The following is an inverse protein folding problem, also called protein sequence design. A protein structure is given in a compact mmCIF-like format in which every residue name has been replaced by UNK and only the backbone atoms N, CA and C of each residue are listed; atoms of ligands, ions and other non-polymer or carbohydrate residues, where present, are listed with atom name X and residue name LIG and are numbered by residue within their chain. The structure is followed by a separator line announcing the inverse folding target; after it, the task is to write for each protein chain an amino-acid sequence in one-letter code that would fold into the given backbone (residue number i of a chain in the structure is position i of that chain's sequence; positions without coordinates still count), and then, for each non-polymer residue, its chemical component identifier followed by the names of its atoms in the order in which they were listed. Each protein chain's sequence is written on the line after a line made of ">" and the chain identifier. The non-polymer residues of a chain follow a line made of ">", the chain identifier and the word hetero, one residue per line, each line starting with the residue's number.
data_IF_181571052732
#
_entry.id   IF_181571052732
#
_cell.length_a   1.000
_cell.length_b   1.000
_cell.length_c   1.000
_cell.angle_alpha   90.00
_cell.angle_beta   90.00
_cell.angle_gamma   90.00
#
_symmetry.space_group_name_H-M   'P 1'
#
loop_
_entity.id
_entity.type
_entity.pdbx_description
1 polymer ?
#
# COMPACT_ATOMS: atom_id res chain seq x y z
N UNK A 1 8.48 -15.29 -17.83
CA UNK A 1 7.10 -14.23 -16.15
C UNK A 1 7.47 -14.86 -15.20
N UNK A 2 8.58 -14.53 -14.39
CA UNK A 2 9.09 -14.62 -13.15
C UNK A 2 8.62 -13.86 -12.73
N UNK A 3 7.89 -14.02 -11.16
CA UNK A 3 8.10 -12.89 -9.88
C UNK A 3 8.68 -11.44 -10.08
N UNK A 4 10.42 -12.07 -10.26
CA UNK A 4 11.44 -10.89 -10.62
C UNK A 4 11.21 -9.93 -11.60
N UNK A 5 10.59 -10.55 -12.95
CA UNK A 5 10.31 -9.65 -14.27
C UNK A 5 9.17 -8.79 -13.86
N UNK A 6 8.00 -9.32 -12.46
CA UNK A 6 6.56 -8.33 -12.56
C UNK A 6 7.27 -7.48 -11.45
N UNK A 7 8.09 -7.59 -10.53
CA UNK A 7 8.41 -6.86 -9.69
C UNK A 7 9.16 -5.44 -10.14
N UNK A 8 10.26 -6.03 -11.25
CA UNK A 8 10.97 -5.34 -12.39
C UNK A 8 10.03 -4.10 -13.05
N UNK A 9 8.81 -4.68 -13.36
CA UNK A 9 7.74 -3.99 -14.10
C UNK A 9 6.96 -2.73 -13.11
N UNK A 10 6.65 -3.26 -12.27
CA UNK A 10 6.50 -2.06 -11.30
C UNK A 10 7.20 -1.37 -11.06
N UNK A 11 8.63 -1.57 -11.00
CA UNK A 11 9.47 -0.73 -10.27
C UNK A 11 10.25 0.09 -11.58
N UNK A 12 9.99 -0.33 -12.19
CA UNK A 12 9.86 0.45 -13.90
C UNK A 12 8.85 1.36 -14.45
N UNK A 13 7.66 1.22 -14.03
CA UNK A 13 6.29 1.85 -14.09
C UNK A 13 6.22 3.42 -13.51
N UNK A 14 6.18 4.47 -14.59
CA UNK A 14 5.82 6.00 -14.45
C UNK A 14 4.60 5.80 -13.69
N UNK A 15 3.50 4.82 -13.45
CA UNK A 15 2.24 4.85 -12.95
C UNK A 15 1.58 3.55 -12.78
N UNK A 16 0.76 3.13 -11.66
CA UNK A 16 0.07 2.12 -11.44
C UNK A 16 -1.39 2.32 -11.61
N UNK A 17 -1.98 1.25 -12.77
CA UNK A 17 -3.43 1.10 -12.16
C UNK A 17 -3.57 0.08 -11.49
N UNK A 18 -4.04 -0.10 -10.85
CA UNK A 18 -4.61 -1.81 -10.18
C UNK A 18 -5.88 -1.88 -9.88
N UNK A 19 -6.79 -2.60 -9.62
CA UNK A 19 -7.48 -3.59 -8.52
C UNK A 19 -7.05 -4.38 -7.69
N UNK A 20 -6.02 -4.49 -7.70
CA UNK A 20 -5.16 -5.66 -7.07
C UNK A 20 -4.09 -5.20 -5.71
N UNK A 21 -4.82 -5.76 -4.08
CA UNK A 21 -4.01 -5.70 -3.18
C UNK A 21 -2.57 -5.41 -2.90
N UNK A 22 -1.31 -6.15 -3.68
CA UNK A 22 -0.26 -6.47 -3.81
C UNK A 22 0.07 -5.21 -4.62
N UNK A 23 -0.60 -5.21 -5.83
CA UNK A 23 -0.08 -4.08 -6.91
C UNK A 23 -0.19 -2.43 -6.06
N UNK A 24 -1.15 -2.19 -5.19
CA UNK A 24 -0.89 -1.04 -4.14
C UNK A 24 -0.09 -1.29 -3.10
N UNK A 25 0.44 -2.77 -2.43
CA UNK A 25 1.41 -2.62 -1.59
C UNK A 25 3.39 -2.56 -2.37
N UNK A 26 3.08 -2.69 -3.53
CA UNK A 26 4.54 -2.97 -4.15
C UNK A 26 4.14 -1.26 -4.69
N UNK A 27 3.40 -0.75 -4.95
CA UNK A 27 3.16 0.93 -5.31
C UNK A 27 4.34 1.36 -4.67
N UNK A 28 3.40 1.35 -2.92
CA UNK A 28 3.91 1.88 -2.18
C UNK A 28 5.33 1.73 -1.69
N UNK A 29 5.69 0.36 -1.59
CA UNK A 29 7.40 0.12 -1.00
C UNK A 29 8.09 0.85 -2.38
N UNK A 30 7.98 0.57 -4.01
CA UNK A 30 8.35 1.31 -4.74
C UNK A 30 8.59 3.13 -4.78
N UNK A 31 7.60 3.54 -4.18
CA UNK A 31 7.49 5.10 -4.22
C UNK A 31 6.57 5.35 -5.71
N UNK A 32 5.88 4.40 -5.77
CA UNK A 32 5.48 4.59 -7.16
C UNK A 32 3.84 5.09 -8.29
N UNK A 33 3.52 6.36 -8.15
CA UNK A 33 2.74 7.06 -8.30
C UNK A 33 1.32 5.68 -8.58
N UNK A 34 -0.23 5.95 -8.00
CA UNK A 34 -0.90 4.93 -8.45
C UNK A 34 -2.41 5.39 -8.04
N UNK A 35 -3.32 4.92 -8.66
CA UNK A 35 -4.66 4.65 -8.47
C UNK A 35 -4.82 3.42 -8.11
N UNK A 36 -5.93 3.00 -7.43
CA UNK A 36 -6.48 1.70 -7.08
C UNK A 36 -7.71 1.93 -7.24
N UNK A 37 -8.33 0.94 -8.16
CA UNK A 37 -9.75 0.62 -8.86
C UNK A 37 -10.44 0.19 -7.62
N UNK A 38 -11.24 0.57 -6.91
CA UNK A 38 -12.31 -0.39 -6.63
C UNK A 38 -13.37 -1.78 -7.13
N UNK A 39 -12.91 -2.94 -7.09
CA UNK A 39 -14.10 -3.77 -7.57
C UNK A 39 -14.73 -4.03 -6.27
N UNK A 40 -15.92 -3.44 -6.93
CA UNK A 40 -17.42 -3.85 -6.15
C UNK A 40 -17.55 -5.10 -5.58
N UNK A 41 -16.69 -6.29 -6.20
CA UNK A 41 -16.84 -7.25 -5.63
C UNK A 41 -15.68 -8.64 -5.20
N UNK A 42 -14.94 -7.43 -4.72
CA UNK A 42 -13.25 -8.12 -4.52
C UNK A 42 -13.10 -7.86 -2.64
N UNK A 43 -13.24 -9.38 -2.11
CA UNK A 43 -12.97 -9.50 -0.56
C UNK A 43 -11.45 -8.77 -0.24
N UNK A 44 -10.71 -8.50 -0.79
CA UNK A 44 -9.45 -7.68 -0.97
C UNK A 44 -9.59 -6.20 -1.22
N UNK A 45 -10.60 -5.51 -1.39
CA UNK A 45 -11.06 -4.29 -1.66
C UNK A 45 -10.70 -3.52 0.25
N UNK A 46 -11.55 -4.06 0.95
CA UNK A 46 -11.41 -3.88 2.44
C UNK A 46 -10.12 -3.44 3.05
N UNK A 47 -9.17 -4.68 3.12
CA UNK A 47 -7.94 -4.48 3.56
C UNK A 47 -7.08 -3.29 2.50
N UNK A 48 -6.99 -3.13 1.56
CA UNK A 48 -6.57 -1.70 0.37
C UNK A 48 -7.09 -0.60 0.82
N UNK A 49 -8.11 -0.44 1.49
CA UNK A 49 -8.86 0.90 1.94
C UNK A 49 -9.05 1.21 2.99
N UNK A 50 -8.60 0.27 4.24
CA UNK A 50 -7.95 0.60 5.68
C UNK A 50 -6.32 1.15 5.34
N UNK A 51 -5.60 -0.13 4.99
CA UNK A 51 -4.37 0.47 4.20
C UNK A 51 -3.67 1.46 3.98
N UNK A 52 -5.25 2.43 2.78
CA UNK A 52 -5.05 3.63 2.34
C UNK A 52 -5.10 4.50 3.59
N UNK A 53 -5.98 4.64 3.83
CA UNK A 53 -6.64 4.99 5.21
C UNK A 53 -5.74 5.50 6.21
N UNK A 54 -5.09 4.16 6.99
CA UNK A 54 -4.06 4.20 7.43
C UNK A 54 -2.65 5.10 7.39
N UNK A 55 -2.36 5.31 5.74
CA UNK A 55 -1.60 6.02 5.37
C UNK A 55 -2.08 7.60 4.86
N UNK A 56 -3.47 8.04 5.26
CA UNK A 56 -3.34 9.09 4.67
C UNK A 56 -3.55 9.28 3.34
N UNK A 57 -3.61 8.15 2.61
CA UNK A 57 -3.92 8.17 0.87
C UNK A 57 -5.04 7.59 0.29
N UNK A 58 -6.07 7.37 0.80
CA UNK A 58 -7.75 7.19 0.14
C UNK A 58 -7.88 8.19 -0.71
N UNK A 59 -7.03 8.98 -0.98
CA UNK A 59 -7.65 10.13 -2.26
C UNK A 59 -7.20 8.99 -3.44
N UNK A 60 -6.33 7.96 -3.63
CA UNK A 60 -5.64 7.15 -4.33
C UNK A 60 -7.25 5.95 -4.87
N UNK A 61 -8.02 6.14 -3.88
CA UNK A 61 -9.23 5.21 -4.32
C UNK A 61 -10.17 5.74 -5.35
N UNK A 62 -10.10 5.09 -6.10
CA UNK A 62 -11.17 5.42 -7.41
C UNK A 62 -12.43 4.17 -7.55
N UNK A 63 -13.32 4.74 -7.74
CA UNK A 63 -14.68 4.34 -7.37
C UNK A 63 -15.44 3.54 -8.75
N UNK A 64 -15.19 5.14 -10.02
CA UNK A 64 -16.03 5.15 -10.83
C UNK A 64 -15.31 5.33 -11.85
N UNK A 65 -15.41 5.29 -13.08
CA UNK A 65 -14.97 5.78 -14.40
C UNK A 65 -15.17 7.97 -14.09
N UNK A 66 -16.28 8.20 -14.04
CA UNK A 66 -16.22 9.53 -13.34
C UNK A 66 -15.26 10.52 -12.60
N UNK A 67 -15.34 9.30 -11.46
CA UNK A 67 -14.41 9.41 -10.12
C UNK A 67 -13.12 9.56 -11.13
N UNK A 68 -12.31 8.45 -11.94
CA UNK A 68 -11.50 8.53 -12.08
C UNK A 68 -11.25 9.70 -13.24
N UNK A 69 -12.12 10.46 -14.23
CA UNK A 69 -11.58 11.57 -15.10
C UNK A 69 -11.50 12.94 -13.76
N UNK A 70 -12.50 13.16 -12.71
CA UNK A 70 -12.21 13.95 -11.79
C UNK A 70 -10.87 14.33 -11.14
N UNK A 71 -10.15 12.47 -11.12
CA UNK A 71 -8.99 12.64 -10.24
C UNK A 71 -8.11 12.21 -11.03
N UNK A 72 -8.07 12.73 -12.64
CA UNK A 72 -6.54 13.05 -13.39
C UNK A 72 -5.98 13.85 -12.89
N UNK A 73 -5.78 15.03 -12.18
CA UNK A 73 -5.05 15.68 -11.39
C UNK A 73 -3.61 14.10 -10.28
N UNK A 74 -4.28 13.11 -10.37
CA UNK A 74 -3.47 11.88 -9.73
C UNK A 74 -2.24 11.18 -10.42
N UNK A 75 -2.36 11.58 -11.65
CA UNK A 75 -0.91 11.41 -12.49
C UNK A 75 -0.18 12.41 -12.38
N UNK A 76 -0.42 13.94 -12.25
CA UNK A 76 0.57 14.67 -12.08
C UNK A 76 0.92 15.18 -10.46
N UNK A 77 0.22 15.01 -9.88
CA UNK A 77 0.07 15.09 -8.43
C UNK A 77 0.87 13.79 -7.86
N UNK A 78 2.08 14.08 -7.45
CA UNK A 78 3.02 13.18 -6.84
C UNK A 78 2.56 12.74 -5.42
N UNK A 79 2.31 11.27 -5.24
CA UNK A 79 2.15 10.80 -3.22
C UNK A 79 3.09 11.78 -2.56
N UNK A 80 2.75 12.23 -1.56
CA UNK A 80 3.66 13.12 -0.27
C UNK A 80 4.16 11.56 0.31
N UNK A 81 4.90 11.12 -0.09
CA UNK A 81 5.48 9.80 -0.08
C UNK A 81 6.90 9.84 1.48
N UNK A 82 7.03 11.04 1.61
CA UNK A 82 7.85 11.21 2.85
C UNK A 82 6.78 11.10 4.32
N UNK A 83 5.63 11.27 4.09
CA UNK A 83 4.65 10.98 4.75
C UNK A 83 3.95 9.60 4.87
N UNK A 84 4.22 8.73 3.60
CA UNK A 84 3.60 7.63 3.57
C UNK A 84 4.96 6.73 4.48
N UNK A 85 6.08 6.61 3.77
CA UNK A 85 7.38 6.30 4.16
C UNK A 85 7.30 6.31 5.95
N UNK A 86 6.93 7.36 6.38
CA UNK A 86 7.13 7.70 7.87
C UNK A 86 5.90 6.88 8.89
N UNK A 87 4.72 7.12 8.26
CA UNK A 87 4.02 5.97 8.85
C UNK A 87 4.88 4.84 8.37
N UNK A 88 4.64 4.19 7.11
CA UNK A 88 4.91 2.90 7.06
C UNK A 88 6.24 2.44 8.26
N UNK A 89 7.12 3.15 8.53
CA UNK A 89 8.30 3.10 9.35
C UNK A 89 7.74 2.98 11.17
N UNK A 90 6.92 3.97 11.09
CA UNK A 90 6.35 3.94 12.47
C UNK A 90 5.31 2.80 12.75
N UNK A 91 4.67 2.25 11.96
CA UNK A 91 3.76 0.56 12.04
C UNK A 91 5.00 -0.02 12.06
N UNK A 92 5.77 -0.15 11.34
CA UNK A 92 7.06 -1.53 11.43
C UNK A 92 7.58 -1.11 12.24
N UNK A 93 7.68 -0.08 13.37
CA UNK A 93 8.68 -0.59 14.74
C UNK A 93 7.51 -1.13 15.57
N UNK A 94 6.35 -0.59 15.58
CA UNK A 94 5.45 -1.02 16.66
C UNK A 94 5.03 -2.78 16.62
N UNK A 95 5.20 -3.44 15.17
CA UNK A 95 5.17 -4.46 14.43
C UNK A 95 6.29 -5.13 15.51
N UNK A 96 7.46 -4.48 14.76
CA UNK A 96 8.83 -5.58 15.74
C UNK A 96 9.04 -4.94 17.02
N UNK A 97 8.52 -4.48 17.92
CA UNK A 97 8.50 -4.02 19.22
C UNK A 97 7.34 -4.75 20.03
N UNK A 98 6.17 -5.60 19.32
CA UNK A 98 5.54 -6.25 19.42
C UNK A 98 5.56 -7.40 19.54
N UNK A 99 6.45 -7.53 18.33
CA UNK A 99 6.93 -9.17 18.35
C UNK A 99 8.02 -9.27 18.99
N UNK A 100 8.63 -8.41 19.33
CA UNK A 100 10.16 -8.72 20.51
C UNK A 100 9.42 -8.90 21.92
N UNK A 101 8.48 -8.05 22.07
CA UNK A 101 7.97 -8.28 23.55
C UNK A 101 7.01 -9.76 23.73
N UNK A 102 6.70 -9.89 22.50
CA UNK A 102 5.71 -11.36 22.41
C UNK A 102 7.25 -12.38 22.35
N UNK A 103 7.99 -12.78 22.11
CA UNK A 103 9.00 -13.58 22.04
C UNK A 103 9.85 -13.54 23.08
N UNK A 104 9.92 -12.42 23.64
CA UNK A 104 10.91 -12.13 25.72
C UNK A 104 10.27 -12.70 26.21
N UNK A 105 8.47 -12.76 25.93
CA UNK A 105 7.92 -13.53 27.02
C UNK A 105 8.15 -14.95 27.23
N UNK A 106 7.55 -15.47 25.96
CA UNK A 106 8.11 -16.96 25.85
C UNK A 106 8.97 -17.11 26.39
N UNK A 107 10.59 -16.84 26.10
CA UNK A 107 11.79 -17.53 26.69
C UNK A 107 11.81 -17.09 28.20
N UNK A 108 11.16 -16.53 29.24
CA UNK A 108 10.65 -16.01 30.33
C UNK A 108 10.11 -17.61 30.94
N UNK A 109 8.92 -17.93 30.50
CA UNK A 109 8.27 -18.99 30.64
C UNK A 109 8.95 -20.30 30.69
N UNK A 110 10.31 -20.39 29.94
CA UNK A 110 10.76 -21.51 29.57
C UNK A 110 11.37 -21.74 31.21
N UNK A 111 11.11 -23.40 31.38
CA UNK A 111 11.27 -23.59 32.92
C UNK A 111 13.12 -23.95 32.67
#
# INVERSE_FOLDING_TARGET
>A
DTVGDWLYAVKQSAFILTDDYYGVCFALIFNKPFAFIESVNDPAVNPVKELLLSLQSEERIVYTEDDFRKKEYLFRMPIRYHRVNRLLSERKKECLDWLEKQLSAIEKEKP
#
